data_IF_701777868984
#
_entry.id   IF_701777868984
#
_cell.length_a   1.000
_cell.length_b   1.000
_cell.length_c   1.000
_cell.angle_alpha   90.00
_cell.angle_beta   90.00
_cell.angle_gamma   90.00
#
_symmetry.space_group_name_H-M   'P 1'
#
loop_
_entity.id
_entity.type
_entity.pdbx_description
1 polymer ?
#
# COMPACT_ATOMS: atom_id res chain seq x y z
N UNK A 1 20.53 15.86 -7.21
CA UNK A 1 20.11 14.65 -5.50
C UNK A 1 21.56 13.19 -5.95
N UNK A 2 21.63 12.84 -4.64
CA UNK A 2 22.52 11.94 -4.81
C UNK A 2 21.37 10.75 -4.31
N UNK A 3 21.70 9.72 -4.78
CA UNK A 3 21.17 8.07 -4.78
C UNK A 3 22.67 7.68 -4.16
N UNK A 4 21.83 7.04 -2.70
CA UNK A 4 22.56 5.98 -1.68
C UNK A 4 21.95 4.68 -1.76
N UNK A 5 22.87 3.46 -1.56
CA UNK A 5 22.21 2.51 -1.43
C UNK A 5 22.91 2.50 0.43
N UNK A 6 21.72 2.10 1.02
CA UNK A 6 21.66 2.54 2.35
C UNK A 6 21.42 1.21 3.30
N UNK A 7 21.03 0.15 2.66
CA UNK A 7 20.56 -1.15 3.14
C UNK A 7 20.79 -2.16 1.64
N UNK A 8 21.24 -3.25 1.28
CA UNK A 8 21.16 -4.17 0.61
C UNK A 8 20.34 -5.27 1.16
N UNK A 9 18.81 -5.40 1.25
CA UNK A 9 17.65 -5.74 1.67
C UNK A 9 18.32 -7.48 0.37
N UNK A 10 18.85 -7.49 -0.22
CA UNK A 10 18.01 -8.59 -1.07
C UNK A 10 16.63 -8.85 -1.13
N UNK A 11 15.92 -7.98 -1.25
CA UNK A 11 14.19 -8.85 -1.27
C UNK A 11 13.91 -8.95 -2.96
N UNK A 12 12.77 -9.95 -2.64
CA UNK A 12 12.57 -10.81 -3.70
C UNK A 12 11.80 -9.81 -4.32
N UNK A 13 10.90 -9.23 -3.68
CA UNK A 13 9.71 -8.05 -3.83
C UNK A 13 9.97 -6.64 -2.68
N UNK A 14 10.66 -6.37 -2.41
CA UNK A 14 10.56 -5.00 -1.67
C UNK A 14 9.69 -4.01 -1.64
N UNK A 15 8.42 -3.49 -1.27
CA UNK A 15 7.64 -2.91 -1.33
C UNK A 15 6.85 -1.87 0.01
N UNK A 16 6.05 -0.84 -0.47
CA UNK A 16 4.71 -1.14 0.95
C UNK A 16 5.68 0.30 1.91
N UNK A 17 7.02 1.22 1.48
CA UNK A 17 7.51 1.70 2.95
C UNK A 17 6.79 2.89 3.01
N UNK A 18 6.73 2.22 4.48
CA UNK A 18 6.26 3.28 5.56
C UNK A 18 7.54 3.86 6.49
N UNK A 19 7.23 5.41 6.78
CA UNK A 19 8.23 5.64 7.78
C UNK A 19 7.31 5.98 9.27
N UNK A 20 7.77 5.29 9.98
CA UNK A 20 7.41 5.57 11.25
C UNK A 20 8.11 6.60 12.29
N UNK A 21 7.59 7.84 12.09
CA UNK A 21 7.85 8.42 12.80
C UNK A 21 7.99 8.87 14.00
N UNK A 22 7.54 7.80 15.04
CA UNK A 22 7.20 7.31 16.83
C UNK A 22 8.40 7.00 16.96
N UNK A 23 8.80 5.90 16.23
CA UNK A 23 10.05 5.35 16.36
C UNK A 23 11.54 5.40 15.53
N UNK A 24 11.09 6.30 14.86
CA UNK A 24 12.35 6.36 13.46
C UNK A 24 13.07 5.18 12.59
N UNK A 25 11.36 4.67 12.09
CA UNK A 25 11.44 3.46 11.56
C UNK A 25 11.25 3.27 9.94
N UNK A 26 11.66 2.56 9.23
CA UNK A 26 11.13 2.57 7.84
C UNK A 26 10.53 1.10 7.49
N UNK A 27 9.40 1.24 8.22
CA UNK A 27 8.81 -0.04 7.56
C UNK A 27 8.41 -0.76 6.17
N UNK A 28 8.78 -1.76 5.97
CA UNK A 28 8.42 -2.09 4.48
C UNK A 28 8.20 -3.50 4.15
N UNK A 29 7.82 -4.45 3.11
CA UNK A 29 7.22 -5.26 3.18
C UNK A 29 8.32 -5.81 1.87
N UNK A 30 8.52 -7.43 1.99
CA UNK A 30 8.86 -8.77 0.97
C UNK A 30 7.96 -9.16 0.87
N UNK A 31 6.62 -8.80 -0.45
CA UNK A 31 5.53 -9.49 -0.74
C UNK A 31 5.99 -10.81 -1.28
N UNK A 32 6.91 -11.37 -1.75
CA UNK A 32 7.00 -12.86 -2.13
C UNK A 32 7.76 -13.91 -0.75
N UNK A 33 8.32 -13.53 0.00
CA UNK A 33 8.86 -14.24 1.08
C UNK A 33 7.60 -13.85 2.10
N UNK A 34 6.79 -13.01 2.13
CA UNK A 34 5.73 -12.70 2.92
C UNK A 34 6.13 -12.36 4.29
N UNK A 35 6.67 -11.22 4.49
CA UNK A 35 7.64 -10.77 5.63
C UNK A 35 7.43 -9.08 5.72
N UNK A 36 7.29 -8.65 6.90
CA UNK A 36 7.23 -7.58 7.24
C UNK A 36 8.60 -6.73 7.87
N UNK A 37 9.33 -5.84 7.71
CA UNK A 37 10.15 -5.48 7.83
C UNK A 37 10.24 -4.10 8.45
N UNK A 38 11.52 -4.11 9.34
CA UNK A 38 11.32 -3.05 9.99
C UNK A 38 12.85 -2.08 10.23
N UNK A 39 13.32 -1.68 9.52
CA UNK A 39 14.68 -0.58 9.13
C UNK A 39 14.72 0.20 10.00
N UNK A 40 16.03 0.60 10.83
CA UNK A 40 16.55 1.71 12.05
C UNK A 40 17.51 1.63 11.36
N UNK A 41 17.42 3.66 10.43
CA UNK A 41 18.98 3.83 10.05
C UNK A 41 19.92 4.30 10.89
N UNK A 42 19.64 4.54 12.55
CA UNK A 42 20.77 5.52 13.37
C UNK A 42 21.61 4.05 13.48
N UNK A 43 20.67 2.81 13.34
CA UNK A 43 22.32 1.52 13.80
C UNK A 43 22.29 0.60 12.32
N UNK A 44 21.60 0.79 11.38
CA UNK A 44 21.45 -0.05 9.81
C UNK A 44 21.38 -1.34 10.24
N UNK A 45 20.31 -1.67 11.07
CA UNK A 45 19.94 -3.02 11.59
C UNK A 45 18.35 -2.85 10.93
N UNK A 46 18.00 -3.87 10.05
CA UNK A 46 16.43 -4.31 9.43
C UNK A 46 16.18 -5.53 10.57
N UNK A 47 15.24 -5.64 11.00
CA UNK A 47 14.73 -6.57 11.53
C UNK A 47 13.18 -6.96 11.47
N UNK A 48 12.87 -8.48 10.99
CA UNK A 48 11.76 -8.70 10.16
C UNK A 48 11.14 -10.07 11.15
N UNK A 49 10.04 -10.15 10.03
CA UNK A 49 8.72 -10.94 10.97
C UNK A 49 7.98 -11.75 9.43
N UNK A 50 8.90 -13.13 9.52
CA UNK A 50 7.62 -14.05 8.42
C UNK A 50 6.30 -14.41 8.45
N UNK A 51 5.41 -14.09 7.93
CA UNK A 51 4.32 -14.47 7.84
C UNK A 51 3.73 -16.04 7.17
N UNK A 52 3.94 -15.96 6.77
CA UNK A 52 3.97 -16.88 5.76
C UNK A 52 2.94 -17.28 4.85
N UNK A 53 2.52 -15.75 4.41
CA UNK A 53 1.62 -15.59 3.11
C UNK A 53 2.34 -14.53 2.59
N UNK A 54 2.04 -14.03 1.49
CA UNK A 54 1.86 -12.62 0.93
C UNK A 54 1.57 -11.49 0.99
N UNK A 55 2.25 -10.11 1.39
CA UNK A 55 1.81 -9.34 2.09
C UNK A 55 1.87 -8.34 1.12
N UNK A 56 0.99 -7.29 0.60
CA UNK A 56 0.60 -6.22 -0.09
C UNK A 56 1.74 -5.18 0.65
N UNK A 57 0.71 -4.99 2.15
CA UNK A 57 1.54 -3.38 2.60
C UNK A 57 1.14 -3.96 4.16
N UNK A 58 1.88 -2.97 4.98
CA UNK A 58 2.02 -3.15 6.59
C UNK A 58 1.98 -1.36 6.77
N UNK A 59 1.12 -1.23 7.98
CA UNK A 59 1.21 -0.17 8.60
C UNK A 59 1.37 -0.11 10.48
N UNK A 60 1.73 0.72 10.94
CA UNK A 60 1.40 0.53 12.42
C UNK A 60 0.13 1.47 12.75
N UNK A 61 -0.77 0.91 13.39
CA UNK A 61 -1.89 1.61 14.22
C UNK A 61 -0.91 2.56 15.27
N UNK A 62 -2.21 3.18 16.04
CA UNK A 62 -1.74 3.83 17.23
C UNK A 62 -1.53 3.40 18.37
N UNK A 63 -1.21 2.16 18.52
CA UNK A 63 -0.87 1.34 19.88
C UNK A 63 0.56 0.46 19.27
N UNK A 64 0.57 0.72 18.16
CA UNK A 64 2.27 0.03 17.99
C UNK A 64 1.98 -0.73 17.54
N UNK A 65 0.66 -1.78 17.39
CA UNK A 65 0.31 -2.84 16.64
C UNK A 65 0.51 -2.75 15.19
N UNK A 66 0.59 -3.54 14.15
CA UNK A 66 0.78 -3.85 12.60
C UNK A 66 -0.76 -3.77 12.09
N UNK A 67 -0.71 -2.98 11.29
CA UNK A 67 -2.40 -3.26 10.10
C UNK A 67 -1.64 -4.13 8.95
N UNK A 68 -2.05 -5.31 8.71
CA UNK A 68 -1.36 -6.11 7.28
C UNK A 68 -2.39 -6.09 6.65
N UNK A 69 -2.54 -5.88 5.02
CA UNK A 69 -2.77 -6.48 3.68
C UNK A 69 -2.42 -7.81 3.34
N UNK A 70 -2.44 -8.86 3.92
CA UNK A 70 -2.00 -10.43 3.72
C UNK A 70 -2.80 -10.67 2.22
N UNK A 71 -2.40 -11.82 1.20
CA UNK A 71 -2.89 -12.58 0.07
C UNK A 71 -4.33 -12.69 0.55
N UNK A 72 -4.40 -13.18 1.56
CA UNK A 72 -6.15 -13.54 2.05
C UNK A 72 -6.71 -12.91 3.22
N UNK A 73 -6.37 -11.09 3.13
CA UNK A 73 -7.28 -10.53 3.67
C UNK A 73 -6.47 -9.56 4.82
N UNK A 74 -7.24 -8.85 5.61
CA UNK A 74 -6.66 -7.55 6.45
C UNK A 74 -6.73 -8.39 7.43
N UNK A 75 -5.37 -8.16 8.34
CA UNK A 75 -4.98 -8.69 9.55
C UNK A 75 -4.61 -8.21 10.79
N UNK A 76 -4.44 -8.15 11.65
CA UNK A 76 -3.17 -7.61 12.45
C UNK A 76 -2.20 -8.70 13.20
N UNK A 77 -1.16 -7.71 13.17
CA UNK A 77 0.26 -8.72 13.41
C UNK A 77 0.82 -8.14 14.35
N UNK A 78 0.42 -9.06 15.50
CA UNK A 78 0.82 -8.53 17.10
C UNK A 78 1.51 -9.07 17.64
N UNK A 79 3.01 -8.98 18.66
CA UNK A 79 4.16 -9.34 19.02
C UNK A 79 4.46 -10.72 17.79
N UNK A 80 4.94 -11.62 18.24
CA UNK A 80 5.16 -12.52 17.97
C UNK A 80 3.94 -13.84 17.51
N UNK A 81 2.86 -13.69 17.73
CA UNK A 81 1.63 -13.91 17.75
C UNK A 81 1.38 -13.97 16.20
N UNK A 82 0.21 -15.71 15.44
CA UNK A 82 0.15 -15.48 14.38
C UNK A 82 -1.12 -14.35 13.47
N UNK A 83 -1.39 -14.02 12.22
CA UNK A 83 -1.63 -12.79 11.90
C UNK A 83 -3.29 -13.41 12.60
N UNK A 84 -3.83 -12.69 12.94
CA UNK A 84 -5.06 -11.95 13.39
C UNK A 84 -6.45 -11.28 12.39
N UNK A 85 -6.58 -11.98 11.75
CA UNK A 85 -7.65 -11.98 10.30
C UNK A 85 -8.81 -11.32 11.02
N UNK A 86 -8.97 -9.98 10.11
CA UNK A 86 -9.95 -8.88 10.48
C UNK A 86 -10.94 -9.22 9.48
N UNK A 87 -10.75 -9.09 8.06
CA UNK A 87 -11.75 -9.13 6.76
C UNK A 87 -11.00 -10.03 5.68
N UNK A 88 -11.51 -10.48 4.74
CA UNK A 88 -11.60 -11.08 3.76
C UNK A 88 -12.71 -11.06 2.71
N UNK A 89 -12.46 -9.64 1.63
CA UNK A 89 -13.19 -8.91 0.78
C UNK A 89 -13.12 -10.05 -0.35
N UNK A 90 -12.15 -11.03 -0.77
CA UNK A 90 -12.02 -11.41 -1.89
C UNK A 90 -11.74 -12.73 -1.97
N UNK A 91 -12.26 -13.31 -0.12
CA UNK A 91 -12.78 -14.85 -0.22
C UNK A 91 -12.77 -16.15 -1.27
N UNK A 92 -13.76 -15.46 -2.20
CA UNK A 92 -13.82 -16.26 -3.11
C UNK A 92 -12.63 -16.81 -4.51
N UNK A 93 -11.78 -15.21 -4.65
CA UNK A 93 -11.07 -15.43 -5.49
C UNK A 93 -9.58 -15.77 -5.35
N UNK A 94 -9.25 -16.67 -5.47
CA UNK A 94 -8.14 -17.45 -4.57
C UNK A 94 -7.17 -17.25 -5.00
N UNK A 95 -6.81 -16.73 -6.74
CA UNK A 95 -5.93 -16.65 -7.32
C UNK A 95 -5.68 -15.03 -7.20
N UNK A 96 -6.38 -14.18 -6.50
CA UNK A 96 -6.28 -12.81 -6.09
C UNK A 96 -5.22 -12.87 -4.75
N UNK A 97 -4.36 -11.23 -4.70
CA UNK A 97 -3.87 -10.82 -3.70
C UNK A 97 -3.50 -9.61 -3.70
N UNK A 98 -3.38 -8.51 -2.04
CA UNK A 98 -3.61 -7.45 -1.84
C UNK A 98 -2.31 -7.21 -2.93
N UNK A 99 -1.96 -5.99 -3.60
CA UNK A 99 -0.61 -5.61 -3.91
C UNK A 99 -0.38 -4.36 -3.18
N UNK A 100 -0.58 -3.34 -3.27
CA UNK A 100 -0.58 -1.63 -2.47
C UNK A 100 -1.76 -1.32 -1.96
N UNK A 101 -1.16 -0.17 -0.74
CA UNK A 101 -2.34 0.15 0.15
C UNK A 101 -1.48 1.68 1.08
N UNK A 102 -2.37 2.26 1.80
CA UNK A 102 -2.20 3.80 2.05
C UNK A 102 -3.59 4.08 2.99
N UNK A 103 -3.09 4.82 4.06
CA UNK A 103 -4.13 5.32 5.34
C UNK A 103 -4.30 6.89 4.56
N UNK A 104 -5.33 7.13 3.95
CA UNK A 104 -6.07 8.05 3.70
C UNK A 104 -6.05 9.52 4.69
N UNK A 105 -6.06 10.54 4.39
CA UNK A 105 -6.46 11.93 5.22
C UNK A 105 -7.32 11.50 6.53
N UNK A 106 -7.86 10.60 6.56
CA UNK A 106 -8.72 10.27 7.85
C UNK A 106 -8.44 8.63 8.93
N UNK A 107 -6.73 8.89 8.05
CA UNK A 107 -6.88 7.80 8.75
C UNK A 107 -7.36 6.17 8.62
N UNK A 108 -7.74 5.72 7.47
CA UNK A 108 -8.37 4.83 6.93
C UNK A 108 -7.50 4.08 6.27
N UNK A 109 -7.81 2.73 6.04
CA UNK A 109 -6.96 1.98 5.52
C UNK A 109 -7.34 1.54 3.94
N UNK A 110 -6.60 2.07 3.08
CA UNK A 110 -6.93 1.50 1.70
C UNK A 110 -6.10 0.73 1.38
N UNK A 111 -6.55 -0.60 0.43
CA UNK A 111 -5.66 -1.71 0.35
C UNK A 111 -6.37 -2.11 -1.33
N UNK A 112 -5.59 -2.37 -2.22
CA UNK A 112 -6.10 -3.16 -3.95
C UNK A 112 -5.44 -3.97 -4.04
N UNK A 113 -5.89 -4.93 -4.92
CA UNK A 113 -5.58 -6.14 -4.96
C UNK A 113 -5.45 -6.50 -6.64
N UNK A 114 -4.74 -7.55 -7.10
CA UNK A 114 -4.52 -8.05 -8.15
C UNK A 114 -4.58 -9.72 -8.18
N UNK A 115 -4.97 -9.81 -9.54
CA UNK A 115 -4.69 -11.73 -9.48
C UNK A 115 -3.15 -11.83 -10.16
N UNK A 116 -2.85 -12.87 -9.19
CA UNK A 116 -1.34 -13.36 -9.19
C UNK A 116 -0.52 -13.20 -10.88
N UNK A 117 -1.38 -13.90 -11.57
CA UNK A 117 -0.84 -13.51 -13.42
C UNK A 117 -0.91 -12.55 -13.63
N UNK A 118 -1.49 -11.50 -13.36
CA UNK A 118 -1.80 -10.06 -13.84
C UNK A 118 -2.65 -10.16 -14.68
N UNK A 119 -4.18 -10.79 -14.96
CA UNK A 119 -5.31 -10.91 -15.17
C UNK A 119 -6.06 -9.34 -15.72
N UNK A 120 -6.43 -9.30 -16.69
CA UNK A 120 -7.03 -7.36 -16.56
C UNK A 120 -8.41 -7.54 -15.86
N UNK A 121 -8.56 -6.71 -15.00
CA UNK A 121 -9.75 -6.40 -13.97
C UNK A 121 -10.30 -7.48 -12.98
N UNK A 122 -9.42 -8.27 -12.72
CA UNK A 122 -9.65 -9.38 -11.94
C UNK A 122 -9.47 -8.59 -10.03
N UNK A 123 -8.84 -7.36 -10.15
CA UNK A 123 -8.81 -6.95 -8.79
C UNK A 123 -9.63 -5.94 -8.44
N UNK A 124 -9.75 -5.33 -7.39
CA UNK A 124 -10.50 -3.97 -6.61
C UNK A 124 -9.53 -3.62 -5.58
N UNK A 125 -10.10 -2.41 -5.38
CA UNK A 125 -9.97 -1.24 -4.42
C UNK A 125 -10.72 -0.65 -3.56
N UNK A 126 -10.11 -1.73 -2.29
CA UNK A 126 -11.10 -1.43 -1.16
C UNK A 126 -10.80 -0.42 0.27
N UNK A 127 -11.61 -0.21 0.72
CA UNK A 127 -11.02 0.86 2.18
C UNK A 127 -11.78 0.10 3.05
N UNK A 128 -10.99 -0.03 4.25
CA UNK A 128 -11.34 -0.27 5.58
C UNK A 128 -12.37 0.99 6.42
N UNK A 129 -12.80 0.56 6.96
CA UNK A 129 -13.24 1.80 8.15
C UNK A 129 -12.86 1.68 9.04
N UNK A 130 -13.53 2.74 10.01
CA UNK A 130 -12.86 2.52 11.67
C UNK A 130 -13.35 1.61 12.49
N UNK A 131 -14.73 0.81 11.99
CA UNK A 131 -15.67 -0.37 12.62
C UNK A 131 -14.84 -1.28 11.65
N UNK A 132 -14.17 -1.64 10.78
CA UNK A 132 -13.47 -2.22 10.88
C UNK A 132 -14.13 -2.96 9.06
N UNK A 133 -15.06 -2.45 8.83
CA UNK A 133 -15.56 -2.85 7.95
C UNK A 133 -15.16 -2.70 6.39
N UNK A 134 -15.17 -3.53 5.88
CA UNK A 134 -14.25 -3.03 4.39
C UNK A 134 -15.46 -2.90 3.05
N UNK A 135 -15.43 -1.70 2.11
CA UNK A 135 -15.71 -1.59 1.20
C UNK A 135 -14.98 -1.67 0.08
N UNK A 136 -15.94 -2.17 -0.76
CA UNK A 136 -15.18 -2.01 -2.17
C UNK A 136 -15.41 -0.47 -2.65
N UNK A 137 -14.28 0.26 -3.22
CA UNK A 137 -14.40 1.35 -4.26
C UNK A 137 -14.16 1.78 -5.12
N UNK A 138 -13.47 0.77 -5.60
CA UNK A 138 -13.26 0.50 -7.40
C UNK A 138 -12.78 -0.86 -7.43
N UNK A 139 -14.11 -1.44 -8.55
CA UNK A 139 -14.15 -2.93 -9.33
C UNK A 139 -13.54 -2.61 -10.55
N UNK A 140 -12.95 -4.10 -10.96
CA UNK A 140 -11.88 -4.14 -12.27
C UNK A 140 -10.89 -3.35 -12.79
N UNK A 141 -10.27 -3.60 -11.26
CA UNK A 141 -8.54 -3.14 -11.52
C UNK A 141 -7.54 -4.10 -11.67
N UNK A 142 -6.88 -4.37 -12.86
CA UNK A 142 -6.01 -4.88 -13.54
C UNK A 142 -4.75 -5.12 -12.22
N UNK A 143 -4.13 -4.40 -11.82
CA UNK A 143 -3.16 -4.32 -10.95
C UNK A 143 -3.00 -2.75 -10.02
N UNK A 144 -3.63 -2.91 -8.81
CA UNK A 144 -3.95 -2.09 -8.05
C UNK A 144 -2.37 -1.84 -7.53
N UNK A 145 -2.20 -0.37 -7.15
CA UNK A 145 -0.66 0.50 -7.15
C UNK A 145 -0.86 1.47 -6.71
N UNK A 146 0.31 2.30 -6.37
CA UNK A 146 0.57 3.89 -5.53
C UNK A 146 -1.04 4.89 -5.23
N UNK A 147 -0.98 5.04 -4.33
CA UNK A 147 -2.50 5.93 -3.96
C UNK A 147 -1.54 7.20 -3.10
N UNK A 148 -2.51 7.78 -3.28
CA UNK A 148 -2.06 9.40 -2.69
C UNK A 148 -3.10 10.18 -2.45
N UNK A 149 -3.03 11.30 -1.69
CA UNK A 149 -4.32 12.26 -1.76
C UNK A 149 -3.87 13.65 -1.49
N UNK A 150 -4.38 14.62 -2.29
CA UNK A 150 -4.06 15.95 -2.46
C UNK A 150 -4.09 16.84 -0.55
N UNK A 151 -3.14 17.83 -0.33
CA UNK A 151 -2.90 18.27 0.49
C UNK A 151 -4.53 18.97 1.37
N UNK A 152 -5.45 19.55 0.38
CA UNK A 152 -6.79 19.99 0.80
C UNK A 152 -7.42 18.04 1.28
N UNK A 153 -7.16 17.22 1.21
CA UNK A 153 -8.16 16.05 1.10
C UNK A 153 -9.37 16.27 0.41
N UNK A 154 -9.10 16.66 -1.04
CA UNK A 154 -9.94 16.60 -2.06
C UNK A 154 -10.28 16.00 -3.32
N UNK A 155 -8.56 15.30 -3.32
CA UNK A 155 -8.52 14.59 -4.79
C UNK A 155 -7.84 13.73 -4.37
N UNK A 156 -8.11 12.27 -4.95
CA UNK A 156 -7.51 11.00 -4.39
C UNK A 156 -6.48 10.70 -5.91
N UNK A 157 -5.59 10.57 -5.92
CA UNK A 157 -4.69 10.23 -7.04
C UNK A 157 -4.41 8.53 -6.89
N UNK A 158 -4.14 7.59 -7.90
CA UNK A 158 -4.54 6.45 -7.94
C UNK A 158 -3.95 5.56 -9.14
N UNK A 159 -3.63 4.84 -9.28
CA UNK A 159 -2.98 4.20 -10.38
C UNK A 159 -3.16 2.84 -10.27
N UNK A 160 -3.95 2.61 -11.24
CA UNK A 160 -4.39 1.01 -11.77
C UNK A 160 -2.72 1.05 -12.95
N UNK A 161 -1.53 -0.24 -12.87
CA UNK A 161 -0.46 -0.03 -13.26
C UNK A 161 -0.47 -0.50 -14.93
N UNK A 162 -1.22 -1.37 -15.87
CA UNK A 162 -2.09 -1.40 -16.87
C UNK A 162 -2.62 0.04 -17.30
N UNK A 163 -3.14 0.69 -16.52
CA UNK A 163 -3.90 1.50 -17.66
C UNK A 163 -2.83 2.97 -18.14
N UNK A 164 -1.16 2.37 -17.43
CA UNK A 164 -0.22 3.29 -17.61
C UNK A 164 -0.64 4.68 -17.55
N UNK A 165 -1.56 5.10 -16.55
CA UNK A 165 -2.09 6.59 -16.28
C UNK A 165 -2.27 6.49 -14.56
N UNK A 166 -1.80 8.16 -14.16
CA UNK A 166 -1.95 8.60 -12.71
C UNK A 166 -3.82 8.99 -12.45
N UNK A 167 -4.98 8.34 -12.57
CA UNK A 167 -5.85 8.60 -12.47
C UNK A 167 -6.43 9.60 -11.25
N UNK A 168 -7.06 10.29 -11.29
CA UNK A 168 -7.59 11.24 -9.90
C UNK A 168 -9.19 11.36 -10.35
N UNK A 169 -9.82 11.38 -8.88
CA UNK A 169 -10.77 11.29 -8.50
C UNK A 169 -11.25 12.55 -7.41
N UNK A 170 -12.25 12.80 -7.28
CA UNK A 170 -12.65 13.68 -6.27
C UNK A 170 -13.09 12.65 -5.04
N UNK A 171 -12.52 13.30 -4.11
CA UNK A 171 -12.24 12.82 -2.16
C UNK A 171 -13.16 13.52 -1.75
N UNK A 172 -13.90 12.45 -0.76
CA UNK A 172 -14.77 13.04 -0.21
C UNK A 172 -14.75 12.06 1.14
N UNK A 173 -14.60 12.37 3.02
CA UNK A 173 -15.01 11.36 3.71
C UNK A 173 -15.65 10.09 3.32
N UNK A 174 -16.71 10.60 3.25
CA UNK A 174 -17.96 8.69 2.34
C UNK A 174 -17.46 8.34 1.04
N UNK A 175 -16.96 8.90 0.30
CA UNK A 175 -17.10 8.20 -1.38
C UNK A 175 -15.68 9.13 -1.95
N UNK A 176 -15.49 8.19 -3.24
CA UNK A 176 -14.97 9.00 -4.26
C UNK A 176 -16.09 9.16 -5.55
N UNK A 177 -15.84 10.46 -6.30
CA UNK A 177 -16.25 10.44 -7.62
C UNK A 177 -15.87 9.54 -8.29
N UNK A 178 -16.59 9.50 -9.51
CA UNK A 178 -16.26 9.34 -10.76
C UNK A 178 -15.02 9.69 -11.19
N UNK A 179 -14.21 9.28 -12.37
CA UNK A 179 -12.52 10.02 -12.48
C UNK A 179 -12.63 11.09 -13.02
N UNK A 180 -12.36 12.12 -12.13
CA UNK A 180 -12.01 13.34 -13.29
C UNK A 180 -10.87 14.03 -13.81
N UNK A 181 -9.79 12.92 -13.96
CA UNK A 181 -8.26 12.88 -14.25
C UNK A 181 -8.10 11.97 -14.80
N UNK A 182 -6.84 12.17 -15.97
CA UNK A 182 -5.82 10.99 -16.07
C UNK A 182 -4.89 11.81 -16.71
N UNK A 183 -3.53 11.17 -15.97
CA UNK A 183 -2.22 11.56 -16.52
C UNK A 183 -1.78 10.64 -17.02
N UNK A 184 -0.84 10.63 -17.98
CA UNK A 184 -0.20 9.89 -18.75
C UNK A 184 0.83 9.11 -17.65
N UNK A 185 1.13 7.72 -17.70
CA UNK A 185 2.66 7.90 -16.60
C UNK A 185 3.39 7.10 -17.58
N UNK A 186 5.14 6.97 -17.82
CA UNK A 186 5.89 6.62 -18.55
C UNK A 186 6.97 5.17 -18.15
N UNK A 187 7.04 4.55 -17.40
CA UNK A 187 7.11 3.11 -17.17
C UNK A 187 5.74 2.30 -16.00
N UNK A 188 6.44 1.05 -15.90
CA UNK A 188 5.45 0.06 -15.60
C UNK A 188 5.30 -0.34 -14.44
N UNK A 189 5.87 0.12 -13.33
CA UNK A 189 6.03 -0.23 -12.17
C UNK A 189 5.55 1.36 -11.36
N UNK A 190 4.91 1.45 -9.84
CA UNK A 190 4.44 2.72 -9.13
C UNK A 190 3.95 2.68 -8.50
N UNK A 191 4.90 2.94 -7.20
CA UNK A 191 4.41 3.99 -5.90
C UNK A 191 4.09 5.41 -6.04
N UNK A 192 3.05 6.05 -5.61
CA UNK A 192 2.52 7.22 -5.90
C UNK A 192 3.12 7.80 -4.20
N UNK A 193 3.54 9.07 -3.87
CA UNK A 193 3.89 9.84 -2.64
C UNK A 193 3.83 11.19 -3.30
N UNK A 194 2.66 11.79 -2.57
CA UNK A 194 3.19 13.33 -3.16
C UNK A 194 4.01 13.99 -2.32
N UNK A 195 5.03 14.92 -2.68
CA UNK A 195 6.00 15.91 -2.67
C UNK A 195 5.08 17.47 -1.38
N UNK A 196 5.77 17.97 -0.84
CA UNK A 196 5.86 19.43 -0.08
C UNK A 196 4.79 20.45 -0.79
N UNK A 197 4.86 20.43 -1.97
CA UNK A 197 4.78 21.07 -2.93
C UNK A 197 3.59 20.53 -3.68
N UNK A 198 2.65 20.04 -3.03
CA UNK A 198 1.85 19.05 -4.00
C UNK A 198 1.93 18.36 -5.22
N UNK A 199 3.32 18.37 -5.25
CA UNK A 199 3.59 17.71 -6.50
C UNK A 199 3.69 16.15 -6.80
N UNK A 200 2.99 15.46 -7.73
CA UNK A 200 2.99 13.88 -7.56
C UNK A 200 4.41 13.12 -8.02
N UNK A 201 4.69 12.41 -6.80
CA UNK A 201 5.99 12.10 -7.03
C UNK A 201 5.72 10.59 -7.36
N UNK A 202 6.24 9.88 -8.50
CA UNK A 202 6.36 8.93 -8.86
C UNK A 202 7.69 7.54 -8.71
N UNK A 203 7.60 6.83 -8.01
CA UNK A 203 9.30 6.11 -7.68
C UNK A 203 9.36 5.15 -8.63
N UNK A 204 9.70 4.72 -9.08
CA UNK A 204 10.40 3.44 -9.67
C UNK A 204 11.41 2.42 -8.51
N UNK A 205 11.71 3.51 -7.22
CA UNK A 205 12.38 2.82 -6.23
C UNK A 205 11.83 3.93 -4.98
N UNK A 206 11.77 2.88 -3.96
CA UNK A 206 11.67 3.91 -2.53
C UNK A 206 12.13 5.51 -2.66
N UNK A 207 11.16 6.50 -2.16
CA UNK A 207 11.16 8.03 -1.86
C UNK A 207 10.57 7.77 -0.23
N UNK A 208 11.12 8.61 -0.08
CA UNK A 208 10.67 8.57 2.10
C UNK A 208 9.03 8.63 1.95
N UNK A 209 8.80 7.95 2.75
CA UNK A 209 7.08 8.04 3.12
C UNK A 209 7.19 9.41 4.48
N UNK A 210 5.85 9.93 4.50
CA UNK A 210 6.12 11.12 4.98
C UNK A 210 6.72 10.91 6.38
#
# INVERSE_FOLDING_TARGET
MQAELIYDARATLGEGPFWDHQNDLLIWVDIEEGSVHFYNPANGQDKYRELGTRIGMAVPNTEGHIIAALQDGFAWIIEDSNPIYIADPENDLKNNRFNDGKCDPQGRLWAGTMDLEAEENCGSLYRMNEDLTVSQMISGVSISNGLAWSHDSKTMYYIDTLSYNVMSYGFSPTQISEKIGRTPATTGKWCLVLAEEGKLIKTNSILRGY
#
